data_IF_999034011555
#
_entry.id   IF_999034011555
#
_cell.length_a   1.000
_cell.length_b   1.000
_cell.length_c   1.000
_cell.angle_alpha   90.00
_cell.angle_beta   90.00
_cell.angle_gamma   90.00
#
_symmetry.space_group_name_H-M   'P 1'
#
loop_
_entity.id
_entity.type
_entity.pdbx_description
1 polymer ?
#
# COMPACT_ATOMS: atom_id res chain seq x y z
N UNK A 1 23.66 -20.57 3.01
CA UNK A 1 22.41 -20.58 3.42
C UNK A 1 21.80 -20.88 1.85
N UNK A 2 20.50 -22.11 1.95
CA UNK A 2 19.95 -21.93 0.73
C UNK A 2 18.74 -21.39 0.50
N UNK A 3 18.49 -21.28 -0.65
CA UNK A 3 17.25 -19.94 -0.91
C UNK A 3 15.92 -20.39 -0.14
N UNK A 4 15.99 -21.66 0.02
CA UNK A 4 14.73 -22.19 0.74
C UNK A 4 14.21 -21.62 2.23
N UNK A 5 15.87 -21.38 2.79
CA UNK A 5 15.89 -20.58 4.30
C UNK A 5 15.48 -19.14 4.19
N UNK A 6 15.18 -18.17 3.08
CA UNK A 6 15.04 -16.96 2.62
C UNK A 6 13.17 -16.88 2.65
N UNK A 7 13.14 -18.49 2.16
CA UNK A 7 11.40 -18.42 1.86
C UNK A 7 10.76 -18.68 2.83
N UNK A 8 11.34 -19.38 3.71
CA UNK A 8 10.76 -19.78 5.20
C UNK A 8 10.59 -18.44 5.91
N UNK A 9 11.57 -17.86 6.19
CA UNK A 9 11.53 -16.63 6.26
C UNK A 9 10.64 -15.63 6.31
N UNK A 10 10.34 -15.52 5.06
CA UNK A 10 9.54 -14.60 4.18
C UNK A 10 7.94 -14.89 4.48
N UNK A 11 8.13 -15.95 4.82
CA UNK A 11 6.90 -16.28 4.79
C UNK A 11 6.48 -16.46 6.18
N UNK A 12 7.39 -16.37 7.43
CA UNK A 12 7.24 -16.11 9.10
C UNK A 12 7.10 -14.75 9.22
N UNK A 13 7.81 -14.15 8.30
CA UNK A 13 7.11 -12.21 8.14
C UNK A 13 6.13 -11.95 7.73
N UNK A 14 5.48 -12.47 6.40
CA UNK A 14 4.05 -12.61 6.06
C UNK A 14 2.97 -12.74 6.70
N UNK A 15 3.29 -13.69 7.51
CA UNK A 15 2.21 -14.12 8.77
C UNK A 15 2.12 -13.55 10.09
N UNK A 16 3.18 -12.82 9.95
CA UNK A 16 3.42 -11.58 11.48
C UNK A 16 3.51 -10.43 11.17
N UNK A 17 2.67 -9.74 9.85
CA UNK A 17 2.45 -8.74 9.16
C UNK A 17 1.15 -8.11 10.00
N UNK A 18 1.12 -6.99 11.04
CA UNK A 18 0.43 -6.86 11.98
C UNK A 18 0.21 -5.36 11.87
N UNK A 19 0.51 -4.57 10.23
CA UNK A 19 -0.60 -3.09 10.55
C UNK A 19 -1.78 -3.60 10.45
N UNK A 20 -2.39 -2.49 11.46
CA UNK A 20 -3.81 -3.15 11.79
C UNK A 20 -4.95 -2.29 9.96
N UNK A 21 -5.62 -3.21 10.12
CA UNK A 21 -6.96 -3.03 8.83
C UNK A 21 -7.79 -2.00 9.55
N UNK A 22 -7.94 -0.91 8.87
CA UNK A 22 -8.85 0.31 9.22
C UNK A 22 -9.68 0.90 7.87
N UNK A 23 -10.54 0.87 7.62
CA UNK A 23 -10.95 1.58 6.63
C UNK A 23 -11.86 2.85 7.49
N UNK A 24 -12.73 3.66 6.44
CA UNK A 24 -13.96 4.50 6.58
C UNK A 24 -15.06 3.22 6.17
N UNK A 25 -16.59 3.51 6.87
CA UNK A 25 -17.38 3.17 7.14
C UNK A 25 -18.67 3.91 7.01
N UNK A 26 -19.67 3.72 6.25
CA UNK A 26 -20.82 4.89 6.50
C UNK A 26 -21.14 4.41 7.88
N UNK A 27 -21.90 5.78 8.33
CA UNK A 27 -22.80 5.47 9.48
C UNK A 27 -24.57 5.40 9.62
N UNK A 28 -24.95 4.57 9.60
CA UNK A 28 -26.73 4.60 10.07
C UNK A 28 -26.87 5.21 11.20
N UNK A 29 -26.83 6.71 12.13
CA UNK A 29 -27.22 7.63 12.97
C UNK A 29 -26.94 7.41 14.40
N UNK A 30 -26.75 8.86 14.81
CA UNK A 30 -26.61 9.21 15.98
C UNK A 30 -25.64 8.81 17.20
N UNK A 31 -24.50 8.77 17.23
CA UNK A 31 -23.70 8.16 18.37
C UNK A 31 -22.71 9.10 18.84
N UNK A 32 -22.74 9.61 20.09
CA UNK A 32 -22.18 11.03 20.40
C UNK A 32 -20.79 10.80 20.79
N UNK A 33 -20.54 9.39 20.74
CA UNK A 33 -18.74 9.50 20.48
C UNK A 33 -17.87 9.98 19.42
N UNK A 34 -19.08 10.82 18.41
CA UNK A 34 -18.64 11.10 16.79
C UNK A 34 -17.18 11.94 16.75
N UNK A 35 -16.72 11.58 15.94
CA UNK A 35 -15.56 12.21 15.51
C UNK A 35 -16.54 13.74 14.19
N UNK A 36 -15.92 14.72 14.42
CA UNK A 36 -16.51 16.07 13.72
C UNK A 36 -17.60 15.61 12.12
N UNK A 37 -18.36 15.76 12.28
CA UNK A 37 -19.27 15.70 10.96
C UNK A 37 -18.87 16.08 10.09
N UNK A 38 -18.10 15.60 8.94
CA UNK A 38 -17.78 16.60 7.87
C UNK A 38 -19.43 16.64 7.54
N UNK A 39 -19.94 17.40 7.51
CA UNK A 39 -21.16 18.36 7.42
C UNK A 39 -22.17 17.66 6.15
N UNK A 40 -21.47 16.81 5.16
CA UNK A 40 -22.06 16.35 4.02
C UNK A 40 -22.48 14.73 3.87
N UNK A 41 -21.45 14.04 4.23
CA UNK A 41 -21.39 12.38 4.17
C UNK A 41 -22.60 11.35 5.04
N UNK A 42 -22.02 11.82 6.74
CA UNK A 42 -22.77 10.58 7.28
C UNK A 42 -22.02 10.11 7.67
N UNK A 43 -20.77 9.89 7.68
CA UNK A 43 -19.25 8.64 7.63
C UNK A 43 -19.07 8.95 9.43
N UNK A 44 -19.54 7.92 10.15
CA UNK A 44 -18.84 7.75 11.67
C UNK A 44 -17.88 6.53 11.27
N UNK A 45 -16.49 6.69 11.66
CA UNK A 45 -15.38 6.05 11.60
C UNK A 45 -15.29 5.80 13.26
N UNK A 46 -15.64 4.77 13.63
CA UNK A 46 -14.43 3.52 14.32
C UNK A 46 -13.62 3.40 13.50
N UNK A 47 -12.36 3.09 14.73
CA UNK A 47 -11.54 2.15 14.32
C UNK A 47 -11.94 1.23 14.45
N UNK A 48 -12.73 0.28 14.04
CA UNK A 48 -12.61 -1.04 14.34
C UNK A 48 -11.49 -1.42 14.05
N UNK A 49 -10.67 -2.66 15.33
CA UNK A 49 -9.97 -3.37 14.95
C UNK A 49 -11.19 -4.55 14.18
N UNK A 50 -11.02 -4.47 13.03
CA UNK A 50 -12.40 -5.61 12.51
C UNK A 50 -11.84 -6.62 12.35
N UNK A 51 -12.05 -7.26 12.67
CA UNK A 51 -11.95 -9.02 13.29
C UNK A 51 -11.85 -9.49 11.53
N UNK A 52 -11.77 -8.68 10.80
CA UNK A 52 -11.63 -9.49 9.29
C UNK A 52 -9.90 -9.92 8.82
N UNK A 53 -9.95 -10.94 8.24
CA UNK A 53 -9.23 -11.02 7.37
C UNK A 53 -8.05 -10.07 6.65
N UNK A 54 -7.31 -10.03 6.19
CA UNK A 54 -6.91 -8.80 5.38
C UNK A 54 -6.87 -8.90 3.84
N UNK A 55 -7.66 -9.96 3.68
CA UNK A 55 -7.83 -10.76 2.24
C UNK A 55 -9.80 -10.04 2.23
N UNK A 56 -10.35 -9.61 3.31
CA UNK A 56 -11.47 -9.28 3.30
C UNK A 56 -11.55 -7.53 2.98
N UNK A 57 -10.67 -7.33 4.31
CA UNK A 57 -10.18 -6.10 3.91
C UNK A 57 -9.69 -5.02 2.93
N UNK A 58 -8.51 -5.75 2.04
CA UNK A 58 -8.54 -5.50 0.84
C UNK A 58 -9.47 -5.40 -0.26
N UNK A 59 -10.61 -7.02 -0.25
CA UNK A 59 -11.01 -6.51 -1.37
C UNK A 59 -12.59 -5.45 -0.71
N UNK A 60 -12.96 -5.79 -0.13
CA UNK A 60 -13.82 -4.36 0.64
C UNK A 60 -13.66 -2.95 0.43
N UNK A 61 -12.37 -2.84 0.13
CA UNK A 61 -11.41 -1.14 -0.15
C UNK A 61 -11.66 -1.48 -1.93
N UNK A 62 -11.40 -2.58 -2.52
CA UNK A 62 -11.38 -2.72 -3.75
C UNK A 62 -12.79 -2.54 -4.53
N UNK A 63 -13.45 -3.36 -4.05
CA UNK A 63 -15.01 -3.11 -4.17
C UNK A 63 -15.95 -1.65 -4.07
N UNK A 64 -15.68 -0.60 -3.56
CA UNK A 64 -16.09 0.46 -3.15
C UNK A 64 -14.92 1.00 -4.19
N UNK A 65 -14.01 1.17 -4.67
CA UNK A 65 -13.21 2.24 -5.42
C UNK A 65 -13.61 1.40 -6.97
N UNK A 66 -14.18 0.38 -6.86
CA UNK A 66 -14.84 -0.32 -8.57
C UNK A 66 -16.15 0.44 -8.58
N UNK A 67 -16.85 0.69 -7.17
CA UNK A 67 -18.21 0.90 -7.44
C UNK A 67 -19.12 1.71 -8.51
N UNK A 68 -20.02 1.49 -9.27
CA UNK A 68 -20.55 2.79 -9.83
C UNK A 68 -21.20 3.89 -9.03
N UNK A 69 -21.38 3.32 -7.83
CA UNK A 69 -21.98 4.64 -6.87
C UNK A 69 -20.94 5.35 -6.81
N UNK A 70 -21.05 7.08 -6.89
CA UNK A 70 -20.22 8.10 -6.77
C UNK A 70 -19.95 8.20 -4.93
N UNK A 71 -20.64 8.06 -4.04
CA UNK A 71 -20.58 7.82 -2.48
C UNK A 71 -19.43 6.65 -2.43
N UNK A 72 -19.75 5.38 -3.10
CA UNK A 72 -19.04 4.35 -2.46
C UNK A 72 -17.25 4.58 -2.85
N UNK A 73 -17.10 5.35 -4.13
CA UNK A 73 -15.85 5.62 -4.86
C UNK A 73 -15.27 6.31 -4.01
N UNK A 74 -15.95 7.57 -3.05
CA UNK A 74 -15.29 8.34 -2.38
C UNK A 74 -14.77 7.87 -1.24
N UNK A 75 -15.56 6.93 -0.69
CA UNK A 75 -15.49 6.04 0.73
C UNK A 75 -14.43 5.30 0.32
N UNK A 76 -14.28 4.93 -0.53
CA UNK A 76 -13.14 3.79 -1.34
C UNK A 76 -11.52 4.75 -0.78
N UNK A 77 -12.06 5.84 -1.65
CA UNK A 77 -10.67 6.59 -1.82
C UNK A 77 -10.31 7.43 -0.75
N UNK A 78 -11.41 7.69 0.50
CA UNK A 78 -11.24 8.19 1.79
C UNK A 78 -10.51 6.74 2.82
N UNK A 79 -10.89 6.15 2.65
CA UNK A 79 -10.57 4.49 3.06
C UNK A 79 -8.84 4.31 2.94
N UNK A 80 -8.56 4.44 1.66
CA UNK A 80 -6.61 4.44 1.31
C UNK A 80 -6.28 5.30 2.27
N UNK A 81 -6.67 7.08 2.15
CA UNK A 81 -6.18 7.84 2.59
C UNK A 81 -6.03 7.68 4.47
N UNK A 82 -7.12 7.15 4.62
CA UNK A 82 -7.71 6.92 6.36
C UNK A 82 -6.18 6.04 6.90
N UNK A 83 -5.82 4.85 5.91
CA UNK A 83 -5.22 3.62 6.33
C UNK A 83 -4.42 4.11 6.32
N UNK A 84 -3.22 4.79 5.40
CA UNK A 84 -2.21 5.34 4.77
C UNK A 84 -1.62 6.23 6.22
N UNK A 85 -2.28 6.95 6.69
CA UNK A 85 -2.27 7.74 8.05
C UNK A 85 -2.11 7.13 9.35
N UNK A 86 -3.14 6.23 9.32
CA UNK A 86 -3.09 5.59 10.49
C UNK A 86 -2.74 4.61 11.53
N UNK A 87 -1.78 4.08 10.31
CA UNK A 87 -0.60 2.88 10.93
C UNK A 87 0.75 3.76 11.61
N UNK A 88 0.69 5.37 11.39
CA UNK A 88 1.79 6.06 12.24
C UNK A 88 1.61 6.20 13.54
N UNK A 89 1.30 5.34 14.51
CA UNK A 89 0.76 5.58 15.71
C UNK A 89 -0.57 6.26 16.25
N UNK A 90 -1.08 7.04 17.10
CA UNK A 90 -2.35 7.19 17.78
C UNK A 90 -2.70 8.73 16.99
N UNK A 91 -3.17 8.67 15.64
CA UNK A 91 -3.14 9.88 14.69
C UNK A 91 -4.25 9.70 14.39
N UNK A 92 -5.38 8.66 14.90
CA UNK A 92 -6.66 8.73 14.15
C UNK A 92 -7.54 9.76 13.52
N UNK A 93 -7.53 11.41 14.54
CA UNK A 93 -8.04 12.37 13.89
C UNK A 93 -6.88 13.13 13.04
N UNK A 94 -5.92 13.18 12.75
CA UNK A 94 -5.16 13.57 11.96
C UNK A 94 -5.62 12.28 10.49
N UNK A 95 -5.48 11.38 10.55
CA UNK A 95 -5.91 10.31 9.44
C UNK A 95 -7.55 10.30 9.45
N UNK A 96 -8.32 10.99 9.93
CA UNK A 96 -10.17 10.84 9.90
C UNK A 96 -10.22 12.70 8.89
N UNK A 97 -9.15 13.54 9.40
CA UNK A 97 -9.00 15.22 8.78
C UNK A 97 -8.21 15.00 7.75
N UNK A 98 -7.45 14.30 7.36
CA UNK A 98 -6.92 14.38 5.63
C UNK A 98 -7.96 12.80 5.03
N UNK A 99 -8.69 12.43 5.45
CA UNK A 99 -9.91 11.30 4.82
C UNK A 99 -11.04 12.38 4.29
N UNK A 100 -11.51 13.25 5.46
CA UNK A 100 -12.26 14.00 5.02
C UNK A 100 -12.06 14.92 3.92
N UNK A 101 -10.85 15.98 3.81
CA UNK A 101 -10.71 15.80 2.68
C UNK A 101 -10.99 15.64 1.31
N UNK A 102 -10.69 14.45 0.61
CA UNK A 102 -10.81 13.45 0.02
C UNK A 102 -12.21 12.96 -0.17
N UNK A 103 -13.04 12.67 0.66
CA UNK A 103 -14.60 12.93 0.89
C UNK A 103 -14.87 14.05 0.06
N UNK A 104 -14.56 14.84 0.84
CA UNK A 104 -15.16 16.23 -0.16
C UNK A 104 -14.98 16.87 -1.41
N UNK A 105 -14.41 15.90 -1.89
CA UNK A 105 -14.15 16.27 -3.66
C UNK A 105 -15.19 16.20 -4.31
N UNK A 106 -15.14 16.56 -5.36
CA UNK A 106 -16.00 16.77 -6.51
C UNK A 106 -16.42 15.13 -7.05
N UNK A 107 -17.58 14.96 -6.95
CA UNK A 107 -17.58 13.46 -7.45
C UNK A 107 -17.31 13.08 -8.81
N UNK A 108 -17.93 13.79 -9.48
CA UNK A 108 -17.68 13.06 -11.10
C UNK A 108 -16.03 13.09 -11.19
N UNK A 109 -15.43 14.12 -10.95
CA UNK A 109 -13.88 14.45 -11.08
C UNK A 109 -13.43 13.06 -10.41
N UNK A 110 -13.73 12.75 -9.39
CA UNK A 110 -12.92 11.71 -8.37
C UNK A 110 -13.32 10.52 -9.56
N UNK A 111 -14.75 10.26 -9.70
CA UNK A 111 -15.05 9.10 -10.98
C UNK A 111 -14.22 8.77 -11.64
N UNK A 112 -14.40 9.63 -12.50
CA UNK A 112 -13.71 10.47 -13.84
C UNK A 112 -12.27 9.22 -13.91
N UNK A 113 -11.15 10.65 -12.74
CA UNK A 113 -10.34 9.78 -12.54
C UNK A 113 -10.09 8.00 -11.96
N UNK A 114 -11.17 7.67 -11.50
CA UNK A 114 -10.59 6.41 -11.04
C UNK A 114 -11.16 5.44 -11.46
N UNK A 115 -11.70 5.72 -12.65
CA UNK A 115 -12.25 4.98 -14.10
C UNK A 115 -10.85 4.87 -14.98
N UNK A 116 -10.27 5.76 -14.99
CA UNK A 116 -8.96 5.37 -15.99
C UNK A 116 -7.40 4.79 -15.14
N UNK A 117 -7.63 5.02 -13.48
CA UNK A 117 -6.74 4.57 -13.13
C UNK A 117 -7.12 2.66 -12.72
N UNK A 118 -8.18 2.80 -12.70
CA UNK A 118 -8.93 1.63 -12.88
C UNK A 118 -8.47 0.56 -14.37
N UNK A 119 -8.39 1.12 -14.95
CA UNK A 119 -8.77 0.95 -16.27
C UNK A 119 -6.56 0.58 -16.80
N UNK A 120 -6.17 1.52 -16.66
CA UNK A 120 -4.61 1.59 -16.81
C UNK A 120 -4.42 0.60 -15.43
N UNK A 121 -4.28 0.01 -14.24
CA UNK A 121 -4.48 -1.07 -13.46
C UNK A 121 -4.81 -2.46 -13.78
N UNK A 122 -5.43 -2.33 -14.38
CA UNK A 122 -6.44 -3.85 -15.32
C UNK A 122 -5.30 -4.08 -16.94
N UNK A 123 -4.63 -3.35 -17.13
CA UNK A 123 -4.23 -3.02 -18.33
C UNK A 123 -2.35 -3.60 -17.70
N UNK A 124 -2.04 -3.38 -16.67
CA UNK A 124 -1.32 -3.61 -15.59
C UNK A 124 0.04 -3.11 -15.60
N UNK A 125 -0.34 -1.18 -16.23
CA UNK A 125 0.52 -0.25 -16.86
C UNK A 125 0.42 0.55 -15.05
N UNK A 126 1.13 -0.03 -13.99
CA UNK A 126 1.28 -0.11 -12.64
C UNK A 126 1.63 1.40 -12.23
N UNK A 127 3.31 1.82 -13.37
CA UNK A 127 3.58 3.17 -13.18
C UNK A 127 3.14 4.50 -13.73
N UNK A 128 2.09 3.95 -14.72
CA UNK A 128 1.46 4.87 -15.48
C UNK A 128 -0.14 5.18 -14.71
N UNK A 129 -0.79 4.24 -13.87
CA UNK A 129 -1.33 4.66 -13.04
C UNK A 129 -0.75 5.17 -11.87
N UNK A 130 0.23 5.33 -11.38
CA UNK A 130 0.67 5.70 -10.26
C UNK A 130 1.18 7.21 -10.21
N UNK A 131 1.45 7.65 -11.87
CA UNK A 131 1.29 8.83 -11.76
C UNK A 131 0.35 10.12 -11.79
N UNK A 132 -0.89 9.28 -12.57
CA UNK A 132 -2.16 9.53 -12.94
C UNK A 132 -3.32 9.78 -11.59
N UNK A 133 -2.78 8.54 -10.20
CA UNK A 133 -3.31 8.60 -9.25
C UNK A 133 -2.72 10.18 -8.12
N UNK A 134 -1.48 10.07 -8.94
CA UNK A 134 -0.83 12.31 -8.36
C UNK A 134 -1.77 13.14 -8.55
N UNK A 135 -3.06 13.04 -9.05
CA UNK A 135 -3.81 14.01 -9.92
C UNK A 135 -4.77 13.74 -8.56
N UNK A 136 -5.40 12.77 -7.57
CA UNK A 136 -6.18 12.53 -6.63
C UNK A 136 -5.73 13.31 -5.22
N UNK A 137 -6.73 14.02 -4.65
CA UNK A 137 -6.37 14.84 -3.56
C UNK A 137 -6.02 13.72 -1.78
N UNK A 138 -4.95 14.37 -1.39
CA UNK A 138 -4.78 13.94 -0.51
C UNK A 138 -3.58 12.68 -1.09
N UNK A 139 -3.74 11.91 -1.92
CA UNK A 139 -2.90 10.84 -2.52
C UNK A 139 -1.54 11.24 -2.95
N UNK A 140 -1.13 12.64 -3.47
CA UNK A 140 -0.35 12.82 -4.33
C UNK A 140 1.32 12.62 -4.04
N UNK A 141 1.97 11.52 -3.42
CA UNK A 141 2.97 10.95 -3.16
C UNK A 141 2.80 9.42 -3.62
N UNK A 142 3.80 8.64 -3.98
CA UNK A 142 4.36 7.41 -4.26
C UNK A 142 3.54 6.46 -3.00
N UNK A 143 3.72 6.67 -1.97
CA UNK A 143 3.42 6.40 -0.67
C UNK A 143 2.06 5.49 -0.71
N UNK A 144 1.17 6.85 -1.16
CA UNK A 144 -0.67 6.57 -1.29
C UNK A 144 -0.72 6.21 -2.56
N UNK A 145 0.08 6.48 -3.83
CA UNK A 145 -0.34 6.38 -5.29
C UNK A 145 -0.42 4.80 -5.07
N UNK A 146 0.86 4.14 -4.43
CA UNK A 146 1.14 2.82 -4.19
C UNK A 146 0.08 1.67 -3.63
N UNK A 147 -0.58 2.72 -2.22
CA UNK A 147 -1.50 1.66 -1.63
C UNK A 147 -2.71 1.58 -2.67
N UNK A 148 -3.12 2.93 -3.29
CA UNK A 148 -4.21 2.82 -3.98
C UNK A 148 -3.99 1.60 -5.15
N UNK A 149 -3.16 1.46 -5.43
CA UNK A 149 -3.19 0.49 -7.13
C UNK A 149 -2.65 -0.97 -6.16
N UNK A 150 -2.24 -0.96 -4.91
CA UNK A 150 -2.52 -2.47 -4.30
C UNK A 150 -3.79 -3.01 -3.83
N UNK A 151 -4.52 -1.82 -3.44
CA UNK A 151 -6.07 -2.46 -3.25
C UNK A 151 -6.91 -3.14 -4.69
N UNK A 152 -6.18 -2.40 -5.58
CA UNK A 152 -7.16 -2.36 -6.83
C UNK A 152 -6.72 -3.62 -7.31
N UNK A 153 -5.27 -4.44 -7.65
CA UNK A 153 -4.40 -5.25 -7.82
C UNK A 153 -3.30 -5.57 -6.79
N UNK A 154 -4.20 -6.56 -5.89
CA UNK A 154 -3.11 -7.11 -4.79
C UNK A 154 -2.46 -8.32 -5.37
N UNK A 155 -2.64 -8.82 -6.15
CA UNK A 155 -1.81 -9.62 -7.22
C UNK A 155 -0.66 -9.38 -8.32
N UNK A 156 -0.76 -7.90 -8.33
CA UNK A 156 -0.27 -7.70 -9.08
C UNK A 156 0.78 -6.44 -8.67
N UNK A 157 0.59 -5.74 -7.83
CA UNK A 157 1.00 -4.92 -7.26
C UNK A 157 1.03 -4.49 -5.46
N UNK A 158 2.09 -4.15 -5.00
CA UNK A 158 2.50 -3.56 -3.46
C UNK A 158 3.09 -2.14 -3.35
N UNK A 159 2.95 -1.95 -1.99
CA UNK A 159 2.80 -0.68 -1.71
C UNK A 159 4.33 -0.56 -1.23
N UNK A 160 4.47 1.10 -2.10
CA UNK A 160 5.88 1.31 -1.63
C UNK A 160 6.26 2.92 -1.48
N UNK A 161 6.35 2.47 0.06
CA UNK A 161 6.38 3.64 0.55
C UNK A 161 8.11 3.76 1.14
N UNK A 162 8.09 5.14 1.66
CA UNK A 162 9.04 5.54 1.99
C UNK A 162 9.96 4.91 3.35
N UNK A 163 9.48 3.97 4.12
CA UNK A 163 10.10 2.56 4.98
C UNK A 163 10.87 1.68 3.71
N UNK A 164 10.28 1.13 2.66
CA UNK A 164 10.83 0.39 2.16
C UNK A 164 11.80 0.85 1.28
N UNK A 165 11.41 2.31 0.52
CA UNK A 165 12.08 2.79 -0.26
C UNK A 165 13.81 2.69 0.13
N UNK A 166 13.61 3.01 1.53
CA UNK A 166 15.24 3.54 2.15
C UNK A 166 15.25 2.32 2.99
N UNK A 167 14.56 1.80 3.30
CA UNK A 167 15.54 0.11 4.40
C UNK A 167 16.01 -0.84 3.08
N UNK A 168 15.53 -0.88 2.16
CA UNK A 168 15.77 -1.03 0.44
C UNK A 168 17.14 -0.82 0.31
N UNK A 169 17.27 0.69 -0.19
CA UNK A 169 18.70 1.36 -0.21
C UNK A 169 19.97 1.49 1.15
N UNK A 170 19.57 1.43 2.20
CA UNK A 170 20.26 0.67 3.60
C UNK A 170 20.74 -0.67 3.16
N UNK A 171 19.87 -1.67 3.00
CA UNK A 171 20.54 -2.98 2.79
C UNK A 171 21.92 -2.87 1.59
N UNK A 172 21.52 -2.39 0.10
CA UNK A 172 22.62 -2.02 -0.43
C UNK A 172 23.83 -1.55 -0.08
N UNK A 173 23.80 -1.16 1.43
CA UNK A 173 25.46 -0.53 1.67
C UNK A 173 25.88 -1.88 3.14
N UNK A 174 25.24 -2.39 3.15
CA UNK A 174 25.90 -3.37 4.33
C UNK A 174 26.75 -4.39 3.74
N UNK A 175 28.29 -4.34 4.15
CA UNK A 175 28.98 -5.23 3.92
C UNK A 175 28.90 -6.74 4.30
N UNK A 176 27.68 -7.17 5.34
CA UNK A 176 27.48 -8.12 5.45
C UNK A 176 26.28 -8.71 5.38
N UNK A 177 25.21 -9.56 4.47
CA UNK A 177 24.04 -9.68 4.49
C UNK A 177 23.62 -11.11 4.84
N UNK A 178 22.42 -11.15 5.68
CA UNK A 178 21.48 -12.14 5.85
C UNK A 178 21.01 -12.70 4.36
N UNK A 179 20.62 -14.48 4.24
CA UNK A 179 20.39 -14.75 2.82
C UNK A 179 19.04 -13.26 2.49
N UNK A 180 18.58 -13.33 3.54
CA UNK A 180 17.19 -12.45 2.51
C UNK A 180 17.80 -10.94 2.81
N UNK A 181 18.83 -10.12 2.86
CA UNK A 181 19.09 -9.72 2.85
C UNK A 181 19.81 -8.94 1.80
N UNK A 182 20.35 -10.25 1.08
CA UNK A 182 21.39 -10.55 0.09
C UNK A 182 20.31 -10.34 -1.06
N UNK A 183 19.14 -11.75 -0.87
CA UNK A 183 18.28 -11.36 -1.80
C UNK A 183 17.30 -10.07 -1.79
N UNK A 184 17.19 -9.23 -0.90
CA UNK A 184 16.59 -8.29 -0.69
C UNK A 184 17.37 -6.98 -2.04
N UNK A 185 19.04 -7.19 -1.75
CA UNK A 185 19.76 -6.56 -2.19
C UNK A 185 19.89 -6.78 -3.66
N UNK A 186 20.13 -8.01 -3.91
CA UNK A 186 20.04 -8.45 -5.47
C UNK A 186 18.24 -7.94 -6.90
N UNK A 187 17.75 -8.55 -5.79
CA UNK A 187 16.33 -8.21 -6.56
C UNK A 187 15.82 -6.93 -6.31
N UNK A 188 15.65 -6.48 -5.15
CA UNK A 188 15.04 -4.93 -5.26
C UNK A 188 15.78 -3.88 -4.88
N UNK A 189 16.89 -3.87 -4.46
CA UNK A 189 17.81 -2.48 -4.42
C UNK A 189 18.24 -1.79 -5.94
N UNK A 190 18.71 -2.34 -6.77
CA UNK A 190 18.97 -1.66 -7.94
C UNK A 190 18.25 -0.38 -8.77
N UNK A 191 16.92 -1.08 -8.09
CA UNK A 191 16.28 0.13 -8.72
C UNK A 191 15.52 0.77 -7.49
N UNK A 192 15.61 0.77 -6.28
CA UNK A 192 15.33 1.86 -5.04
C UNK A 192 16.31 3.57 -5.18
N UNK A 193 16.93 3.36 -7.12
CA UNK A 193 17.49 4.67 -6.78
C UNK A 193 16.57 5.60 -8.14
N UNK A 194 15.56 4.74 -8.30
CA UNK A 194 15.23 5.03 -10.46
C UNK A 194 13.84 6.15 -9.57
N UNK A 195 13.38 6.71 -8.41
CA UNK A 195 12.84 7.79 -8.07
C UNK A 195 11.66 7.64 -6.93
N UNK A 196 11.59 8.04 -6.38
CA UNK A 196 10.31 8.65 -5.59
C UNK A 196 10.11 9.75 -5.50
N UNK A 197 8.49 9.86 -5.88
CA UNK A 197 8.18 10.96 -6.65
C UNK A 197 6.62 11.49 -5.92
N UNK A 198 6.70 12.71 -5.90
CA UNK A 198 5.40 13.36 -5.34
C UNK A 198 4.54 14.10 -6.68
N UNK A 199 3.36 14.87 -6.40
CA UNK A 199 2.99 15.95 -6.88
C UNK A 199 3.50 17.16 -7.52
N UNK A 200 3.80 17.15 -9.34
CA UNK A 200 4.55 18.78 -8.88
C UNK A 200 6.27 18.24 -9.53
N UNK A 201 6.55 16.95 -9.48
CA UNK A 201 7.54 16.85 -10.39
C UNK A 201 7.87 17.25 -11.90
N UNK A 202 8.85 17.21 -12.19
CA UNK A 202 9.23 17.29 -13.45
C UNK A 202 8.79 16.52 -14.58
N UNK A 203 8.60 16.38 -15.83
CA UNK A 203 8.15 15.29 -16.82
C UNK A 203 9.01 13.93 -16.22
N UNK A 204 10.32 14.42 -16.56
CA UNK A 204 11.44 13.53 -16.25
C UNK A 204 11.44 12.61 -15.48
N UNK A 205 11.23 13.38 -13.75
CA UNK A 205 10.97 12.36 -12.42
C UNK A 205 9.72 12.19 -12.17
N UNK A 206 8.62 12.33 -12.95
CA UNK A 206 7.63 11.18 -13.44
C UNK A 206 7.79 10.20 -13.82
N UNK A 207 8.22 10.12 -14.91
CA UNK A 207 8.45 9.23 -16.02
C UNK A 207 9.23 8.14 -15.15
N UNK A 208 10.57 8.72 -15.15
CA UNK A 208 11.34 7.62 -13.71
C UNK A 208 10.98 7.05 -12.59
N UNK A 209 9.82 7.63 -12.10
CA UNK A 209 9.26 7.19 -10.96
C UNK A 209 7.97 5.97 -11.40
N UNK A 210 7.16 6.43 -12.31
CA UNK A 210 6.90 5.14 -13.01
C UNK A 210 7.58 3.85 -13.51
N UNK A 211 8.57 4.41 -14.01
CA UNK A 211 8.95 2.91 -14.58
C UNK A 211 9.36 2.50 -13.48
N UNK A 212 10.12 2.76 -12.51
CA UNK A 212 10.71 2.18 -10.98
C UNK A 212 9.64 1.79 -10.32
N UNK A 213 8.20 2.33 -10.38
CA UNK A 213 7.35 1.51 -9.62
C UNK A 213 6.50 0.32 -10.69
N UNK A 214 6.89 0.62 -12.05
CA UNK A 214 6.59 -1.04 -12.53
C UNK A 214 7.61 -1.80 -12.53
N UNK A 215 8.63 -1.79 -12.43
CA UNK A 215 10.06 -2.84 -12.02
C UNK A 215 9.45 -3.05 -10.72
N UNK A 216 9.21 -2.31 -9.72
CA UNK A 216 8.88 -2.85 -8.03
C UNK A 216 7.51 -3.71 -8.31
N UNK A 217 6.67 -3.91 -9.41
CA UNK A 217 5.47 -4.52 -9.27
C UNK A 217 6.09 -5.91 -9.91
N UNK A 218 6.66 -5.84 -10.97
CA UNK A 218 7.40 -6.91 -11.84
C UNK A 218 8.14 -8.29 -10.68
N UNK A 219 8.89 -7.25 -10.07
CA UNK A 219 9.96 -8.08 -9.18
C UNK A 219 8.99 -8.76 -7.54
N UNK A 220 8.32 -8.21 -7.34
CA UNK A 220 7.06 -8.56 -6.33
C UNK A 220 6.35 -9.34 -7.14
N UNK A 221 5.73 -9.67 -8.29
CA UNK A 221 5.01 -10.58 -9.01
C UNK A 221 6.03 -11.89 -9.15
N UNK A 222 7.45 -11.68 -9.27
CA UNK A 222 8.21 -12.42 -9.85
C UNK A 222 8.49 -13.35 -8.71
N UNK A 223 8.82 -12.63 -7.43
CA UNK A 223 8.75 -13.28 -5.76
C UNK A 223 7.71 -14.13 -5.54
N UNK A 224 6.39 -13.37 -5.35
CA UNK A 224 4.97 -14.36 -5.73
C UNK A 224 5.21 -15.79 -6.05
N UNK A 225 5.65 -15.83 -7.44
CA UNK A 225 5.44 -16.50 -8.37
C UNK A 225 6.54 -17.94 -8.52
N UNK A 226 7.82 -17.28 -7.39
CA UNK A 226 8.90 -18.57 -7.80
C UNK A 226 8.36 -19.04 -5.94
N UNK A 227 7.71 -18.16 -4.73
CA UNK A 227 7.26 -19.43 -3.63
C UNK A 227 6.03 -19.55 -3.81
N UNK A 228 5.24 -19.89 -4.93
CA UNK A 228 3.99 -20.33 -5.73
C UNK A 228 4.56 -21.90 -6.03
N UNK A 229 5.72 -21.46 -6.36
CA UNK A 229 6.40 -22.83 -7.34
C UNK A 229 6.93 -23.51 -6.14
N UNK A 230 7.58 -23.14 -5.31
CA UNK A 230 7.91 -23.65 -3.83
C UNK A 230 6.79 -24.28 -3.08
N UNK A 231 5.66 -24.10 -3.81
CA UNK A 231 4.62 -24.65 -2.61
C UNK A 231 4.77 -24.15 -1.47
N UNK A 232 4.87 -23.17 -1.18
CA UNK A 232 4.85 -22.66 0.30
C UNK A 232 3.54 -21.88 -0.10
N UNK A 233 2.91 -21.71 1.29
CA UNK A 233 1.05 -21.12 1.62
C UNK A 233 1.70 -19.84 1.47
N UNK A 234 0.89 -18.71 0.79
CA UNK A 234 0.79 -17.22 1.11
C UNK A 234 -0.22 -17.08 2.32
N UNK A 235 -0.32 -16.27 2.61
CA UNK A 235 -1.73 -15.73 3.76
C UNK A 235 -2.62 -15.98 3.12
N UNK A 236 -2.67 -15.62 2.36
CA UNK A 236 -4.22 -15.86 1.18
C UNK A 236 -4.57 -17.08 0.60
N UNK A 237 -3.56 -18.24 0.75
CA UNK A 237 -3.89 -19.77 -0.02
C UNK A 237 -2.73 -19.72 -0.66
N UNK A 238 -2.35 -18.58 -1.80
CA UNK A 238 -1.38 -18.16 -2.66
C UNK A 238 -0.45 -17.18 -2.23
N UNK A 239 0.64 -16.72 -2.55
CA UNK A 239 1.30 -15.51 -2.51
C UNK A 239 0.76 -14.44 -3.97
N UNK A 240 0.50 -13.20 -3.35
CA UNK A 240 0.59 -12.03 -4.07
C UNK A 240 1.52 -11.25 -4.05
N UNK A 241 1.91 -10.08 -5.12
CA UNK A 241 2.48 -9.42 -4.99
C UNK A 241 2.45 -8.65 -3.56
N UNK A 242 1.34 -8.31 -3.25
CA UNK A 242 0.97 -7.52 -2.21
C UNK A 242 1.62 -8.35 -0.58
N UNK A 243 1.37 -9.75 -0.80
CA UNK A 243 1.90 -10.72 0.53
C UNK A 243 3.19 -10.74 0.39
N UNK A 244 4.11 -10.31 -0.16
CA UNK A 244 5.60 -10.00 -0.55
C UNK A 244 6.24 -8.90 0.07
N UNK A 245 5.59 -8.05 -0.53
CA UNK A 245 5.79 -6.20 0.07
C UNK A 245 5.70 -6.35 1.52
N UNK A 246 4.49 -6.96 2.13
CA UNK A 246 4.19 -7.03 4.00
C UNK A 246 5.18 -8.02 4.22
N UNK A 247 5.67 -8.87 3.53
CA UNK A 247 6.80 -9.38 4.26
C UNK A 247 8.38 -8.73 4.43
N UNK A 248 8.70 -8.14 3.23
CA UNK A 248 9.89 -7.04 2.74
C UNK A 248 10.14 -5.91 3.87
N UNK A 249 8.67 -5.39 4.21
CA UNK A 249 8.64 -4.23 4.36
C UNK A 249 8.54 -4.70 6.24
N UNK A 250 7.64 -5.88 7.04
CA UNK A 250 8.19 -6.15 8.16
C UNK A 250 9.21 -6.77 8.84
N UNK A 251 10.55 -7.07 7.64
CA UNK A 251 11.76 -7.36 7.32
C UNK A 251 12.69 -5.99 7.98
N UNK A 252 12.23 -5.30 7.40
CA UNK A 252 12.86 -4.07 7.05
C UNK A 252 12.64 -3.19 8.28
N UNK A 253 11.65 -2.87 9.20
CA UNK A 253 10.75 -2.64 10.25
C UNK A 253 11.51 -3.64 11.51
N UNK A 254 11.78 -4.78 11.47
CA UNK A 254 11.75 -5.64 12.74
C UNK A 254 13.18 -4.99 13.32
N UNK A 255 14.08 -4.33 12.14
CA UNK A 255 15.71 -4.63 11.83
C UNK A 255 15.77 -2.90 12.76
N UNK A 256 14.89 -2.05 12.40
CA UNK A 256 15.19 -0.46 12.84
C UNK A 256 14.87 -0.56 14.35
N UNK A 257 13.59 -1.25 14.67
CA UNK A 257 13.50 -1.54 16.20
C UNK A 257 14.58 -1.96 16.64
N UNK A 258 15.16 -3.26 16.04
CA UNK A 258 16.42 -3.71 16.74
C UNK A 258 17.42 -2.50 17.01
N UNK A 259 18.25 -1.84 15.95
CA UNK A 259 19.27 -0.61 15.92
C UNK A 259 18.86 0.71 16.80
N UNK A 260 17.85 0.69 17.03
CA UNK A 260 16.44 1.77 18.33
C UNK A 260 17.22 1.49 19.66
N UNK A 261 17.06 0.17 19.96
CA UNK A 261 17.39 -0.08 21.02
C UNK A 261 18.49 -0.39 21.70
N UNK A 262 19.85 -0.25 20.71
CA UNK A 262 21.49 -0.44 21.19
C UNK A 262 22.15 0.91 20.97
N UNK A 263 21.09 1.74 20.92
CA UNK A 263 21.74 3.05 20.10
C UNK A 263 21.35 3.81 21.66
#
# INVERSE_FOLDING_TARGET
>A
MSSQSAFEELQRLANAYNYPPARLIFSDSDDPNRLPEFDKIGLSFAPAVVQVTYPEFERSISDDLRSDDDGRVRLGLASVVYWGHFGDGDRANFAATRAGRTANCEAAFLKNEMNEIIRLVDDRRYGTSLIRAFALPEIGSTSFASKLITFLAPAGAGVLDQQIYEGLGRTLLKESRSALEEWLAVEFAPWAWTGFGKAGGSKQSRDRTARGFDVWCERLMKAADDLNAASLVGPCGSWRAADVERAIYRALRSKHLASSLTA
#
